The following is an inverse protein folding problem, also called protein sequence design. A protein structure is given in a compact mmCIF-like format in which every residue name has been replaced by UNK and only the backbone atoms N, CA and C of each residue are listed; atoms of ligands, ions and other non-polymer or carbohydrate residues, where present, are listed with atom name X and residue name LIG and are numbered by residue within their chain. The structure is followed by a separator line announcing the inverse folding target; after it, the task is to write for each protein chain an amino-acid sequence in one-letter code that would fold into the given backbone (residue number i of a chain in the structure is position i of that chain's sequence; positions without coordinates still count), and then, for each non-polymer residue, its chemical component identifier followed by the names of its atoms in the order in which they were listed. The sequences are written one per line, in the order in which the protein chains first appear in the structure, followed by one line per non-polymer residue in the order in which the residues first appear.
data_IF_593604218364
#
_entry.id   IF_593604218364
#
_cell.length_a   1.000
_cell.length_b   1.000
_cell.length_c   1.000
_cell.angle_alpha   90.00
_cell.angle_beta   90.00
_cell.angle_gamma   90.00
#
_symmetry.space_group_name_H-M   'P 1'
#
loop_
_entity.id
_entity.type
_entity.pdbx_description
1 polymer ?
#
# COMPACT_ATOMS: atom_id res chain seq x y z
N UNK A 1 -7.86 19.93 3.65
CA UNK A 1 -6.95 19.44 2.94
C UNK A 1 -6.59 18.02 3.82
N UNK A 2 -6.79 18.23 5.27
CA UNK A 2 -7.24 17.22 5.99
C UNK A 2 -8.89 17.35 6.52
N UNK A 3 -9.37 16.89 5.28
CA UNK A 3 -10.93 16.85 5.08
C UNK A 3 -11.69 15.91 6.65
N UNK A 4 -11.95 16.83 7.33
CA UNK A 4 -13.00 16.71 9.15
C UNK A 4 -14.12 17.33 8.44
N UNK A 5 -14.79 16.23 7.80
CA UNK A 5 -16.28 16.72 7.37
C UNK A 5 -16.99 15.76 6.62
N UNK A 6 -18.00 16.06 5.56
CA UNK A 6 -19.15 15.47 5.67
C UNK A 6 -18.56 14.11 4.59
N UNK A 7 -17.54 14.63 3.24
CA UNK A 7 -16.75 13.94 2.78
C UNK A 7 -16.26 12.98 2.65
N UNK A 8 -15.55 12.92 4.44
CA UNK A 8 -14.55 11.61 4.87
C UNK A 8 -15.40 11.48 5.66
N UNK A 9 -16.31 11.40 6.61
CA UNK A 9 -17.70 10.81 7.01
C UNK A 9 -18.00 9.85 6.09
N UNK A 10 -18.36 10.33 4.83
CA UNK A 10 -19.19 9.54 3.56
C UNK A 10 -17.94 8.31 3.01
N UNK A 11 -17.23 9.06 2.94
CA UNK A 11 -15.79 8.02 2.25
C UNK A 11 -15.54 6.57 3.18
N UNK A 12 -15.44 7.13 4.62
CA UNK A 12 -14.93 6.24 5.50
C UNK A 12 -16.50 5.15 5.61
N UNK A 13 -17.81 5.68 6.31
CA UNK A 13 -19.37 4.81 5.72
C UNK A 13 -18.71 3.56 4.69
N UNK A 14 -18.47 4.46 3.59
CA UNK A 14 -18.54 3.67 2.40
C UNK A 14 -17.42 2.59 2.52
N UNK A 15 -16.55 2.91 2.69
CA UNK A 15 -14.97 2.26 2.64
C UNK A 15 -15.56 0.63 3.59
N UNK A 16 -15.98 1.37 5.18
CA UNK A 16 -16.12 0.50 6.13
C UNK A 16 -17.31 -0.45 5.94
N UNK A 17 -18.72 -0.39 5.08
CA UNK A 17 -19.53 -0.98 4.62
C UNK A 17 -19.16 -2.26 3.29
N UNK A 18 -18.30 -1.52 2.07
CA UNK A 18 -17.93 -2.06 1.41
C UNK A 18 -16.74 -3.35 1.87
N UNK A 19 -15.31 -3.28 2.77
CA UNK A 19 -14.95 -4.35 3.73
C UNK A 19 -15.77 -5.10 3.74
N UNK A 20 -16.37 -4.90 4.98
CA UNK A 20 -17.70 -5.74 6.04
C UNK A 20 -18.22 -7.00 4.57
N UNK A 21 -18.52 -6.17 3.66
CA UNK A 21 -19.49 -6.76 2.65
C UNK A 21 -18.03 -7.94 1.60
N UNK A 22 -16.85 -7.86 1.87
CA UNK A 22 -15.72 -8.34 0.92
C UNK A 22 -15.51 -9.55 2.30
N UNK A 23 -15.89 -9.18 3.25
CA UNK A 23 -15.47 -10.16 4.18
C UNK A 23 -14.58 -9.80 5.31
N UNK A 24 -14.56 -8.80 5.07
CA UNK A 24 -13.77 -8.38 6.49
C UNK A 24 -14.29 -8.50 7.50
N UNK A 25 -13.69 -9.21 8.84
CA UNK A 25 -14.63 -9.71 10.46
C UNK A 25 -15.20 -10.91 9.69
N UNK A 26 -15.48 -11.94 9.06
CA UNK A 26 -15.79 -13.34 8.46
C UNK A 26 -15.14 -14.00 8.30
N UNK A 27 -14.85 -15.35 8.62
CA UNK A 27 -13.75 -16.44 8.90
C UNK A 27 -13.27 -16.58 7.48
N UNK A 28 -13.64 -16.51 6.35
CA UNK A 28 -12.86 -16.42 5.49
C UNK A 28 -11.61 -15.59 5.16
N UNK A 29 -11.62 -14.34 6.00
CA UNK A 29 -10.24 -13.49 5.75
C UNK A 29 -9.59 -13.97 6.99
N UNK A 30 -9.93 -14.41 7.85
CA UNK A 30 -9.46 -15.22 9.01
C UNK A 30 -8.78 -15.96 8.66
N UNK A 31 -9.25 -17.47 7.76
CA UNK A 31 -8.55 -17.99 7.28
C UNK A 31 -7.04 -17.97 6.21
N UNK A 32 -7.59 -16.70 6.02
CA UNK A 32 -6.26 -16.10 4.95
C UNK A 32 -5.34 -15.47 5.93
N UNK A 33 -5.30 -14.89 6.49
CA UNK A 33 -4.71 -13.89 7.53
C UNK A 33 -4.02 -15.14 8.28
N UNK A 34 -4.51 -16.20 8.98
CA UNK A 34 -3.71 -17.74 9.52
C UNK A 34 -2.67 -18.10 8.55
N UNK A 35 -2.85 -18.73 7.35
CA UNK A 35 -2.13 -19.05 6.58
C UNK A 35 -1.15 -17.95 5.50
N UNK A 36 -1.67 -17.05 5.95
CA UNK A 36 -0.13 -15.55 5.69
C UNK A 36 0.57 -15.87 6.75
N UNK A 37 0.34 -16.09 8.18
CA UNK A 37 1.23 -16.02 9.24
C UNK A 37 1.74 -17.00 9.39
N UNK A 38 0.97 -18.21 9.11
CA UNK A 38 2.21 -19.58 9.04
C UNK A 38 3.43 -19.53 7.84
N UNK A 39 2.87 -18.89 6.63
CA UNK A 39 4.17 -18.63 5.91
C UNK A 39 5.26 -17.70 6.58
N UNK A 40 4.80 -17.27 7.19
CA UNK A 40 5.92 -15.61 7.78
C UNK A 40 6.70 -16.75 8.98
N UNK A 41 6.22 -17.44 9.36
CA UNK A 41 6.82 -18.30 10.62
C UNK A 41 7.74 -19.54 10.06
N UNK A 42 6.71 -19.68 8.91
CA UNK A 42 8.28 -20.54 7.87
C UNK A 42 9.20 -20.06 7.23
N UNK A 43 9.10 -18.92 7.13
CA UNK A 43 9.72 -17.79 6.86
C UNK A 43 11.19 -17.92 7.43
N UNK A 44 10.96 -16.57 8.90
CA UNK A 44 11.27 -16.89 10.06
C UNK A 44 12.26 -17.64 10.43
N UNK A 45 11.69 -19.23 10.88
CA UNK A 45 12.95 -19.94 11.15
C UNK A 45 14.18 -19.93 10.03
N UNK A 46 14.48 -19.36 8.75
CA UNK A 46 15.18 -19.00 7.96
C UNK A 46 16.08 -18.47 8.68
N UNK A 47 15.75 -17.74 9.71
CA UNK A 47 16.33 -16.70 9.76
C UNK A 47 16.90 -16.86 11.14
N UNK A 48 16.44 -17.89 12.21
CA UNK A 48 16.36 -18.20 13.88
C UNK A 48 18.22 -18.29 13.83
N UNK A 49 18.80 -17.37 15.02
CA UNK A 49 19.98 -17.07 14.98
C UNK A 49 20.61 -16.00 14.21
N UNK A 50 20.19 -15.52 13.42
CA UNK A 50 20.87 -14.20 12.68
C UNK A 50 21.01 -13.24 13.29
N UNK A 51 21.45 -12.38 12.95
CA UNK A 51 20.94 -10.72 13.54
C UNK A 51 21.07 -10.28 11.75
N UNK A 52 19.57 -10.05 11.99
CA UNK A 52 19.04 -9.26 10.34
C UNK A 52 17.41 -8.87 10.69
N UNK A 53 17.60 -7.56 9.46
CA UNK A 53 16.42 -6.49 9.60
C UNK A 53 14.85 -7.71 9.35
N UNK A 54 14.04 -7.11 9.72
CA UNK A 54 13.01 -7.29 9.31
C UNK A 54 12.26 -7.79 7.68
N UNK A 55 11.67 -9.46 7.95
CA UNK A 55 12.32 -9.96 6.38
C UNK A 55 10.90 -9.39 5.44
N UNK A 56 11.43 -9.00 4.49
CA UNK A 56 10.88 -8.38 3.42
C UNK A 56 9.49 -9.09 2.90
N UNK A 57 9.26 -10.66 3.75
CA UNK A 57 8.20 -11.08 3.43
C UNK A 57 6.89 -10.67 4.43
N UNK A 58 6.94 -10.15 5.51
CA UNK A 58 6.14 -9.06 6.27
C UNK A 58 4.93 -8.25 5.49
N UNK A 59 5.53 -7.40 4.28
CA UNK A 59 5.05 -6.93 3.45
C UNK A 59 4.06 -7.23 2.15
N UNK A 60 4.81 -8.70 2.27
CA UNK A 60 4.48 -9.33 0.92
C UNK A 60 2.64 -10.09 1.60
N UNK A 61 3.45 -10.65 2.96
CA UNK A 61 1.85 -11.21 3.60
C UNK A 61 0.69 -10.27 3.78
N UNK A 62 1.27 -9.15 4.14
CA UNK A 62 0.09 -7.92 4.67
C UNK A 62 -0.63 -7.59 3.55
N UNK A 63 0.23 -7.74 2.27
CA UNK A 63 -0.25 -7.13 1.24
C UNK A 63 -1.16 -8.27 0.23
N UNK A 64 -0.68 -9.60 0.46
CA UNK A 64 -1.19 -10.54 0.43
C UNK A 64 -3.14 -10.49 0.64
N UNK A 65 -2.74 -10.46 2.19
CA UNK A 65 -4.31 -10.48 3.07
C UNK A 65 -5.19 -9.21 2.63
N UNK A 66 -4.55 -8.33 2.06
CA UNK A 66 -5.38 -6.98 1.47
C UNK A 66 -6.12 -7.52 -0.28
N UNK A 67 -5.14 -7.91 -0.55
CA UNK A 67 -5.41 -8.17 -2.01
C UNK A 67 -6.01 -9.74 -1.84
N UNK A 68 -5.95 -10.14 -1.42
CA UNK A 68 -7.41 -11.35 -1.40
C UNK A 68 -8.59 -10.90 -0.64
N UNK A 69 -9.07 -9.99 0.14
CA UNK A 69 -10.15 -9.03 0.25
C UNK A 69 -10.56 -8.14 -0.58
N UNK A 70 -9.96 -7.50 -1.41
CA UNK A 70 -10.26 -6.28 -2.60
C UNK A 70 -10.36 -7.05 -3.98
N UNK A 71 -9.37 -7.95 -4.44
CA UNK A 71 -8.85 -8.60 -5.56
C UNK A 71 -9.36 -9.75 -6.11
N UNK A 72 -9.52 -10.78 -4.48
CA UNK A 72 -9.14 -12.11 -4.99
C UNK A 72 -7.96 -12.65 -5.00
N UNK A 73 -6.78 -12.21 -5.30
CA UNK A 73 -5.48 -12.79 -5.91
C UNK A 73 -4.67 -12.66 -4.46
N UNK A 74 -3.40 -13.64 -4.91
CA UNK A 74 -2.68 -13.58 -3.82
C UNK A 74 -1.51 -13.94 -4.70
N UNK A 75 -0.06 -13.37 -4.26
CA UNK A 75 1.14 -13.38 -4.91
C UNK A 75 2.19 -14.37 -4.38
N UNK A 76 3.18 -14.72 -4.73
CA UNK A 76 3.64 -15.60 -4.17
C UNK A 76 5.28 -14.41 -3.59
N UNK A 77 6.05 -15.27 -2.99
CA UNK A 77 7.41 -14.37 -2.16
C UNK A 77 8.13 -13.64 -3.42
N UNK A 78 8.19 -14.74 -4.51
CA UNK A 78 9.58 -14.53 -5.50
C UNK A 78 8.40 -14.21 -6.73
N UNK A 79 7.66 -13.31 -6.77
CA UNK A 79 6.45 -12.91 -7.61
C UNK A 79 7.19 -11.42 -8.13
N UNK A 80 7.22 -11.65 -9.05
CA UNK A 80 8.38 -10.28 -9.69
C UNK A 80 7.42 -9.22 -9.86
N UNK A 81 6.20 -9.13 -10.50
CA UNK A 81 5.06 -8.14 -9.98
C UNK A 81 4.66 -7.38 -8.79
N UNK A 82 4.58 -8.93 -7.79
CA UNK A 82 4.58 -7.49 -6.70
C UNK A 82 5.83 -7.00 -6.20
N UNK A 83 7.01 -7.55 -6.56
CA UNK A 83 8.40 -7.31 -6.04
C UNK A 83 8.60 -5.81 -6.74
N UNK A 84 8.11 -5.71 -8.04
CA UNK A 84 8.10 -4.55 -8.91
C UNK A 84 7.57 -3.23 -8.29
N UNK A 85 5.81 -3.57 -7.44
CA UNK A 85 5.40 -2.88 -6.45
C UNK A 85 5.33 -2.35 -5.32
N UNK A 86 6.14 -3.70 -4.74
CA UNK A 86 6.78 -3.04 -2.89
C UNK A 86 7.82 -2.24 -3.14
N UNK A 87 8.86 -2.28 -4.52
CA UNK A 87 9.48 -1.62 -5.02
C UNK A 87 9.59 0.49 -4.45
N UNK A 88 8.20 0.31 -5.86
CA UNK A 88 7.60 1.43 -6.06
C UNK A 88 7.08 2.01 -5.07
N UNK A 89 6.12 1.23 -4.37
CA UNK A 89 5.79 1.86 -3.06
C UNK A 89 6.78 2.27 -1.78
N UNK A 90 8.24 1.81 -1.64
CA UNK A 90 9.12 2.09 -1.26
C UNK A 90 9.52 3.31 -1.60
N UNK A 91 9.97 3.81 -2.67
CA UNK A 91 10.21 4.96 -3.58
C UNK A 91 8.95 5.99 -3.53
N UNK A 92 7.45 5.67 -3.29
CA UNK A 92 6.98 6.32 -3.11
C UNK A 92 7.00 6.97 -1.36
N UNK A 93 7.26 6.08 -0.27
CA UNK A 93 7.55 6.29 0.81
C UNK A 93 8.39 7.35 1.20
N UNK A 94 9.67 7.48 0.54
CA UNK A 94 10.86 8.22 0.34
C UNK A 94 10.40 9.58 0.05
N UNK A 95 9.82 9.48 -0.90
CA UNK A 95 9.97 10.71 -2.31
C UNK A 95 8.22 11.50 -1.32
N UNK A 96 7.37 10.69 -0.53
CA UNK A 96 6.29 11.58 -0.30
C UNK A 96 6.73 12.59 0.57
N UNK A 97 7.78 13.35 1.34
CA UNK A 97 7.74 14.56 2.16
C UNK A 97 7.90 15.70 0.92
N UNK A 98 8.44 14.80 -0.42
CA UNK A 98 8.10 16.14 -1.22
C UNK A 98 6.43 16.96 -1.73
N UNK A 99 5.32 16.21 -1.28
CA UNK A 99 4.37 15.92 -1.45
C UNK A 99 3.96 16.75 -0.31
N UNK A 100 4.57 17.03 0.27
CA UNK A 100 4.00 17.82 1.74
C UNK A 100 4.53 19.42 1.46
N UNK A 101 5.95 19.79 1.02
CA UNK A 101 6.21 21.12 0.69
C UNK A 101 5.62 21.69 0.53
N UNK A 102 4.43 22.11 -0.69
CA UNK A 102 3.35 23.39 -0.35
C UNK A 102 2.56 23.36 0.74
N UNK A 103 2.71 22.60 1.70
CA UNK A 103 1.96 23.06 2.72
C UNK A 103 3.11 24.20 3.54
N UNK A 104 4.45 23.68 3.40
CA UNK A 104 5.24 24.23 4.30
C UNK A 104 5.66 25.88 3.34
N UNK A 105 5.53 25.71 2.45
CA UNK A 105 5.90 26.86 1.36
C UNK A 105 5.14 27.06 0.21
N UNK A 106 3.83 27.70 0.45
CA UNK A 106 2.82 28.03 -0.08
C UNK A 106 2.81 28.69 -1.35
N UNK A 107 4.31 29.40 -1.10
CA UNK A 107 4.66 30.33 -2.77
C UNK A 107 4.73 28.61 -3.93
N UNK A 108 5.43 27.98 -3.47
CA UNK A 108 5.14 26.50 -4.29
C UNK A 108 3.94 26.46 -5.31
N UNK A 109 3.00 27.26 -5.14
CA UNK A 109 1.93 27.02 -5.66
C UNK A 109 1.89 27.67 -6.46
N UNK A 110 3.04 28.72 -6.76
CA UNK A 110 2.66 29.50 -8.13
C UNK A 110 3.68 29.33 -9.55
N UNK A 111 4.33 28.14 -8.67
CA UNK A 111 5.48 27.54 -9.86
C UNK A 111 4.76 26.61 -11.19
N UNK A 112 5.20 27.06 -11.85
CA UNK A 112 4.57 26.55 -13.44
C UNK A 112 4.34 24.98 -13.34
N UNK A 113 3.37 24.66 -13.53
CA UNK A 113 2.83 22.79 -13.22
C UNK A 113 4.15 21.80 -13.79
N UNK A 114 4.96 22.02 -14.73
CA UNK A 114 6.02 21.32 -15.48
C UNK A 114 6.92 20.72 -14.08
N UNK A 115 7.35 22.39 -13.35
CA UNK A 115 8.16 22.16 -12.12
C UNK A 115 7.56 21.36 -11.04
N UNK A 116 6.81 22.02 -10.33
CA UNK A 116 5.76 21.40 -9.31
C UNK A 116 5.27 19.91 -10.02
N UNK A 117 5.36 19.33 -10.68
CA UNK A 117 5.36 18.13 -10.92
C UNK A 117 6.22 16.91 -10.42
N UNK A 118 7.81 17.29 -11.35
CA UNK A 118 8.94 17.06 -11.56
C UNK A 118 9.45 17.17 -9.59
N UNK A 119 9.37 18.26 -8.78
CA UNK A 119 9.24 18.55 -7.58
C UNK A 119 8.62 18.50 -6.56
N UNK A 120 7.97 17.93 -6.74
CA UNK A 120 6.64 17.31 -5.66
C UNK A 120 6.40 15.44 -6.33
N UNK A 121 7.23 15.36 -6.92
CA UNK A 121 7.17 13.69 -7.48
C UNK A 121 5.65 13.18 -7.54
N UNK A 122 4.90 14.02 -8.52
CA UNK A 122 3.46 13.92 -8.70
C UNK A 122 3.52 12.46 -9.52
N UNK A 123 4.39 12.33 -10.34
CA UNK A 123 4.66 11.18 -11.90
C UNK A 123 4.48 9.63 -10.62
N UNK A 124 4.62 9.66 -9.21
CA UNK A 124 4.78 9.09 -8.50
C UNK A 124 3.59 8.18 -7.93
N UNK A 125 2.91 9.25 -7.58
CA UNK A 125 1.19 8.91 -7.04
C UNK A 125 0.73 8.31 -8.68
N UNK A 126 1.07 9.00 -9.38
CA UNK A 126 0.23 8.37 -11.10
C UNK A 126 0.45 6.83 -11.59
N UNK A 127 2.11 6.81 -11.08
CA UNK A 127 2.22 5.68 -11.10
C UNK A 127 1.81 3.99 -10.19
N UNK A 128 1.59 4.95 -8.68
CA UNK A 128 1.60 3.95 -7.54
C UNK A 128 -0.09 3.56 -8.22
N UNK A 129 -0.77 4.87 -8.58
CA UNK A 129 -2.26 4.72 -9.02
C UNK A 129 -2.92 3.79 -9.68
N UNK A 130 -1.87 3.77 -11.04
CA UNK A 130 -1.88 2.85 -12.44
C UNK A 130 -1.27 1.43 -12.19
N UNK A 131 -0.50 1.02 -11.14
CA UNK A 131 -0.12 0.13 -10.87
C UNK A 131 -1.08 -0.93 -10.24
N UNK A 132 -1.83 0.22 -9.04
CA UNK A 132 -2.74 -0.50 -7.94
C UNK A 132 -3.69 -1.01 -9.09
N UNK A 133 -4.23 -0.32 -10.07
CA UNK A 133 -5.54 -0.40 -10.79
C UNK A 133 -5.25 -2.05 -11.57
N UNK A 134 -3.92 -1.80 -12.04
CA UNK A 134 -3.49 -3.29 -13.46
C UNK A 134 -3.33 -4.39 -12.29
N UNK A 135 -3.13 -4.36 -10.62
CA UNK A 135 -2.62 -5.09 -9.70
C UNK A 135 -4.53 -5.58 -9.73
N UNK A 136 -5.53 -4.64 -10.37
CA UNK A 136 -7.14 -5.46 -9.46
C UNK A 136 -7.35 -5.73 -10.35
N UNK A 137 -6.91 -5.54 -11.92
CA UNK A 137 -7.65 -6.10 -13.30
C UNK A 137 -8.42 -5.38 -14.17
#
# INVERSE_FOLDING_TARGET
ILTNGEQWQNARRFLLRNLRDLGMGKSCLEAVIQEEAQMLVNDFQKYDGKEGHLPKSINIAVLNVIWQLVASRRYELDDKEIGSFIALLKSFQEDITGLFLPIFFPILNYLPRFLTRKLLSLELIDKVKQNVLELMG
#
